data_IF_697282018428
#
_entry.id   IF_697282018428
#
_cell.length_a   1.000
_cell.length_b   1.000
_cell.length_c   1.000
_cell.angle_alpha   90.00
_cell.angle_beta   90.00
_cell.angle_gamma   90.00
#
_symmetry.space_group_name_H-M   'P 1'
#
loop_
_entity.id
_entity.type
_entity.pdbx_description
1 polymer ?
#
# COMPACT_ATOMS: atom_id res chain seq x y z
N UNK A 1 9.40 17.27 -53.26
CA UNK A 1 9.13 18.47 -52.27
C UNK A 1 8.36 19.39 -52.50
N UNK A 2 6.88 19.09 -51.57
CA UNK A 2 5.89 19.98 -51.72
C UNK A 2 5.29 20.54 -50.30
N UNK A 3 6.08 21.31 -49.92
CA UNK A 3 5.23 22.23 -48.63
C UNK A 3 3.47 22.75 -49.12
N UNK A 4 3.01 21.57 -48.13
CA UNK A 4 1.47 22.05 -47.60
C UNK A 4 1.33 23.32 -46.72
N UNK A 5 1.48 24.35 -47.02
CA UNK A 5 1.39 25.63 -45.40
C UNK A 5 0.15 25.45 -44.91
N UNK A 6 -0.43 24.92 -43.53
CA UNK A 6 -1.40 24.74 -42.85
C UNK A 6 -1.67 26.20 -42.29
N UNK A 7 -2.59 26.83 -42.42
CA UNK A 7 -3.44 27.89 -42.11
C UNK A 7 -3.73 27.48 -40.61
N UNK A 8 -3.10 28.42 -39.84
CA UNK A 8 -4.14 28.02 -38.12
C UNK A 8 -4.75 29.10 -37.69
N UNK A 9 -6.20 28.83 -38.08
CA UNK A 9 -7.14 29.70 -37.44
C UNK A 9 -7.29 29.71 -36.05
N UNK A 10 -6.79 31.02 -35.39
CA UNK A 10 -6.98 30.84 -33.65
C UNK A 10 -8.43 31.43 -33.61
N UNK A 11 -9.38 30.52 -32.56
CA UNK A 11 -10.90 31.10 -32.77
C UNK A 11 -10.99 31.56 -30.87
N UNK A 12 -10.86 33.00 -30.73
CA UNK A 12 -11.07 33.48 -29.34
C UNK A 12 -11.85 33.17 -28.49
N UNK A 13 -12.22 33.10 -27.40
CA UNK A 13 -13.33 33.88 -26.68
C UNK A 13 -14.52 32.61 -26.69
N UNK A 14 -15.27 32.08 -25.74
CA UNK A 14 -15.43 33.26 -24.47
C UNK A 14 -15.81 32.66 -23.38
N UNK A 15 -15.56 33.15 -21.85
CA UNK A 15 -15.82 32.48 -20.76
C UNK A 15 -16.93 32.88 -20.20
N UNK A 16 -18.19 32.16 -19.97
CA UNK A 16 -19.45 32.74 -19.22
C UNK A 16 -19.10 32.10 -17.66
N UNK A 17 -18.80 33.54 -16.83
CA UNK A 17 -18.97 33.45 -15.61
C UNK A 17 -20.30 33.74 -15.00
N UNK A 18 -20.84 32.60 -14.63
CA UNK A 18 -22.31 32.54 -13.91
C UNK A 18 -21.86 32.71 -12.41
N UNK A 19 -22.23 33.59 -11.31
CA UNK A 19 -22.40 33.48 -10.69
C UNK A 19 -23.93 33.25 -9.75
N UNK A 20 -23.90 31.97 -9.38
CA UNK A 20 -25.36 31.86 -8.44
C UNK A 20 -24.75 32.00 -6.62
N UNK A 21 -25.26 32.73 -5.89
CA UNK A 21 -25.56 33.09 -4.55
C UNK A 21 -26.73 32.94 -4.20
N UNK A 22 -27.08 32.53 -2.48
CA UNK A 22 -28.17 32.49 -2.01
C UNK A 22 -28.58 31.32 -2.46
N UNK A 23 -29.11 30.63 -1.34
CA UNK A 23 -29.51 31.21 0.27
C UNK A 23 -29.61 30.13 1.32
N UNK A 24 -29.53 30.44 2.33
CA UNK A 24 -29.09 29.31 3.73
C UNK A 24 -30.58 29.34 3.92
N UNK A 25 -31.60 28.16 4.53
CA UNK A 25 -32.86 28.03 5.80
C UNK A 25 -31.79 26.73 6.49
N UNK A 26 -32.49 27.54 7.66
CA UNK A 26 -32.45 26.68 8.88
C UNK A 26 -33.66 26.62 9.37
N UNK A 27 -34.23 25.58 9.86
CA UNK A 27 -34.13 25.52 11.40
C UNK A 27 -35.38 24.27 12.09
N UNK A 28 -34.83 23.37 12.84
CA UNK A 28 -35.65 22.13 13.53
C UNK A 28 -36.45 21.31 13.26
N UNK A 29 -36.51 19.87 13.86
CA UNK A 29 -37.27 19.66 14.76
C UNK A 29 -36.89 18.34 15.38
N UNK A 30 -36.84 18.31 16.98
CA UNK A 30 -36.51 17.29 17.61
C UNK A 30 -37.67 16.36 17.42
N UNK A 31 -37.22 14.84 17.45
CA UNK A 31 -38.23 13.90 18.52
C UNK A 31 -36.84 12.48 18.44
N UNK A 32 -36.49 12.81 20.09
CA UNK A 32 -35.99 11.57 20.79
C UNK A 32 -37.10 10.76 21.05
N UNK A 33 -37.75 9.67 21.18
CA UNK A 33 -37.99 8.78 22.42
C UNK A 33 -37.13 7.55 22.51
N UNK A 34 -36.66 7.34 23.85
CA UNK A 34 -36.61 6.42 24.53
C UNK A 34 -36.97 4.69 24.41
N UNK A 35 -35.71 3.98 24.51
CA UNK A 35 -35.48 3.31 25.60
C UNK A 35 -36.66 1.86 26.14
N UNK A 36 -35.53 0.88 25.84
CA UNK A 36 -35.86 -0.19 27.07
C UNK A 36 -34.58 -1.11 27.01
N UNK A 37 -34.15 -1.10 28.05
CA UNK A 37 -32.91 -1.48 29.07
C UNK A 37 -33.45 -2.54 30.01
N UNK A 38 -32.91 -3.77 29.90
CA UNK A 38 -32.56 -5.07 30.97
C UNK A 38 -31.82 -5.81 30.41
N UNK A 39 -30.25 -6.56 30.98
CA UNK A 39 -29.97 -6.19 32.10
C UNK A 39 -29.58 -7.85 32.32
N UNK A 40 -27.85 -8.16 32.06
CA UNK A 40 -26.95 -8.83 32.87
C UNK A 40 -27.76 -10.62 32.97
N UNK A 41 -26.52 -11.12 32.82
CA UNK A 41 -26.16 -12.89 33.46
C UNK A 41 -24.77 -12.51 33.12
N UNK A 42 -24.11 -12.30 34.49
CA UNK A 42 -22.65 -12.84 35.19
C UNK A 42 -22.08 -14.38 35.04
N UNK A 43 -21.31 -14.96 34.63
CA UNK A 43 -20.60 -15.99 35.19
C UNK A 43 -19.32 -15.79 35.35
N UNK A 44 -18.50 -15.57 36.06
CA UNK A 44 -17.41 -15.77 36.90
C UNK A 44 -17.10 -17.27 36.64
N UNK A 45 -15.67 -17.82 35.96
CA UNK A 45 -15.49 -19.05 36.47
C UNK A 45 -13.98 -19.00 36.70
N UNK A 46 -13.32 -19.22 37.78
CA UNK A 46 -11.85 -19.17 38.32
C UNK A 46 -11.22 -20.33 37.94
N UNK A 47 -9.70 -20.74 38.04
CA UNK A 47 -9.25 -21.39 38.22
C UNK A 47 -8.96 -22.57 36.81
N UNK A 48 -7.41 -22.68 36.47
CA UNK A 48 -6.51 -22.78 37.28
C UNK A 48 -5.12 -22.71 36.35
N UNK A 49 -3.97 -22.18 36.52
CA UNK A 49 -2.69 -22.42 36.70
C UNK A 49 -1.96 -23.26 35.79
N UNK A 50 -1.33 -23.50 35.20
CA UNK A 50 0.14 -24.21 35.11
C UNK A 50 1.10 -23.58 33.86
N UNK A 51 1.86 -22.81 34.50
CA UNK A 51 3.06 -22.61 34.39
C UNK A 51 4.02 -23.88 34.16
N UNK A 52 4.38 -24.03 32.85
CA UNK A 52 5.82 -24.97 32.72
C UNK A 52 7.44 -23.64 32.65
N UNK A 53 7.83 -23.49 33.27
CA UNK A 53 9.00 -23.03 33.49
C UNK A 53 10.06 -23.85 32.78
N UNK A 54 11.03 -23.90 31.75
CA UNK A 54 11.59 -24.45 31.32
C UNK A 54 12.88 -23.45 30.82
N UNK A 55 13.68 -22.68 32.32
CA UNK A 55 14.86 -22.88 32.45
C UNK A 55 15.80 -23.61 31.70
N UNK A 56 16.71 -23.67 30.70
CA UNK A 56 18.26 -24.40 30.45
C UNK A 56 18.84 -23.01 30.58
N UNK A 57 19.58 -22.98 31.78
CA UNK A 57 20.93 -22.05 31.68
C UNK A 57 22.03 -23.33 31.56
N UNK A 58 22.93 -23.76 30.79
CA UNK A 58 24.23 -24.10 31.23
C UNK A 58 25.02 -23.13 30.03
N UNK A 59 25.60 -21.84 30.63
CA UNK A 59 27.11 -21.53 30.07
C UNK A 59 28.21 -22.44 30.54
N UNK A 60 28.97 -22.83 30.04
CA UNK A 60 30.50 -23.11 30.33
C UNK A 60 31.58 -22.27 29.33
N UNK A 61 31.78 -21.67 30.44
CA UNK A 61 33.59 -20.70 30.13
C UNK A 61 34.49 -22.26 30.09
N UNK A 62 35.17 -22.42 29.54
CA UNK A 62 36.82 -21.80 29.79
C UNK A 62 37.66 -22.51 28.52
N UNK A 63 38.73 -22.10 28.68
CA UNK A 63 39.96 -21.19 28.47
C UNK A 63 40.94 -20.99 27.19
N UNK A 64 41.64 -19.71 27.04
CA UNK A 64 42.63 -19.47 26.94
C UNK A 64 43.64 -20.10 25.93
N UNK A 65 44.06 -19.22 24.88
CA UNK A 65 45.72 -19.08 24.19
C UNK A 65 45.75 -17.99 24.13
N UNK A 66 46.53 -17.15 24.58
CA UNK A 66 47.20 -15.76 24.53
C UNK A 66 48.17 -16.01 23.99
N UNK A 67 48.75 -15.37 21.93
CA UNK A 67 49.92 -15.01 21.42
C UNK A 67 50.07 -13.86 21.30
N UNK A 68 51.15 -12.88 21.91
CA UNK A 68 51.30 -12.01 21.84
C UNK A 68 52.45 -12.11 20.03
N UNK A 69 51.71 -10.87 19.47
CA UNK A 69 52.89 -10.69 18.47
C UNK A 69 52.64 -9.30 17.31
N UNK A 70 52.85 -8.16 17.81
CA UNK A 70 53.28 -7.28 16.87
C UNK A 70 52.63 -6.81 16.07
N UNK A 71 51.79 -5.34 16.68
CA UNK A 71 52.10 -4.07 15.33
C UNK A 71 52.25 -4.83 14.28
N UNK A 72 51.24 -4.80 13.24
CA UNK A 72 51.65 -3.69 11.56
C UNK A 72 50.11 -2.79 11.89
N UNK A 73 50.77 -1.87 11.52
CA UNK A 73 49.54 -0.18 11.33
C UNK A 73 49.10 -0.69 9.94
N UNK A 74 48.20 -0.98 9.79
CA UNK A 74 47.21 -0.95 8.53
C UNK A 74 46.46 0.52 9.07
N UNK A 75 46.84 1.36 8.54
CA UNK A 75 45.58 2.64 8.61
C UNK A 75 43.92 1.87 8.19
N UNK A 76 43.51 1.87 9.23
CA UNK A 76 41.96 1.71 9.24
C UNK A 76 41.40 2.95 8.77
N UNK A 77 41.13 3.13 7.18
CA UNK A 77 40.20 3.26 6.39
C UNK A 77 38.68 3.51 7.41
N UNK A 78 38.45 4.78 8.23
CA UNK A 78 36.90 4.35 8.48
C UNK A 78 36.26 4.35 7.94
N UNK A 79 35.47 3.38 7.20
CA UNK A 79 34.35 2.98 6.53
C UNK A 79 33.75 3.07 7.03
N UNK A 80 33.28 4.26 6.99
CA UNK A 80 32.37 5.13 6.94
C UNK A 80 30.85 4.27 6.00
N UNK A 81 30.48 3.52 7.30
CA UNK A 81 29.41 2.93 7.10
C UNK A 81 28.43 3.56 6.66
N UNK A 82 28.20 4.13 5.41
CA UNK A 82 27.16 4.66 4.77
C UNK A 82 26.03 4.50 5.08
N UNK A 83 25.19 4.70 5.75
CA UNK A 83 23.60 4.97 6.27
C UNK A 83 22.93 4.57 4.76
N UNK A 84 22.02 3.50 4.97
CA UNK A 84 21.19 3.17 3.75
C UNK A 84 20.22 4.87 3.20
N UNK A 85 20.10 4.79 2.42
CA UNK A 85 19.31 5.69 2.09
C UNK A 85 18.11 5.79 2.69
N UNK A 86 17.21 4.99 2.84
CA UNK A 86 16.43 4.60 3.81
C UNK A 86 16.47 4.50 5.23
N UNK A 87 17.50 5.06 5.81
CA UNK A 87 17.49 4.75 7.47
C UNK A 87 16.62 5.93 7.83
N UNK A 88 15.97 5.35 8.60
CA UNK A 88 14.93 6.87 9.62
C UNK A 88 13.41 6.82 9.64
N UNK A 89 13.42 6.08 8.46
CA UNK A 89 11.78 5.33 7.41
C UNK A 89 11.20 4.37 8.30
N UNK A 90 10.68 3.98 8.50
CA UNK A 90 9.37 2.93 8.87
C UNK A 90 9.83 2.12 7.92
N UNK A 91 9.40 0.87 8.56
CA UNK A 91 9.36 -0.62 7.95
C UNK A 91 8.50 -0.47 6.37
N UNK A 92 7.19 -0.11 6.94
CA UNK A 92 6.00 0.16 6.20
C UNK A 92 6.42 1.03 4.94
N UNK A 93 6.73 2.39 5.41
CA UNK A 93 7.08 3.32 3.85
C UNK A 93 8.49 2.68 3.53
N UNK A 94 9.33 1.74 3.80
CA UNK A 94 9.94 1.29 2.93
C UNK A 94 9.84 -0.12 2.22
N UNK A 95 8.44 -0.74 2.69
CA UNK A 95 8.64 -1.86 1.97
C UNK A 95 7.24 -0.94 0.86
N UNK A 96 6.76 -0.08 1.17
CA UNK A 96 5.65 0.43 0.36
C UNK A 96 6.43 1.33 -0.95
N UNK A 97 7.73 2.09 -0.29
CA UNK A 97 8.40 2.64 -1.78
C UNK A 97 8.93 1.82 -2.45
N UNK A 98 9.85 0.82 -1.75
CA UNK A 98 10.34 -0.50 -2.71
C UNK A 98 9.08 -1.04 -4.20
N UNK A 99 8.12 -1.71 -3.37
CA UNK A 99 6.91 -2.05 -3.57
C UNK A 99 6.78 -1.17 -5.36
N UNK A 100 6.43 0.37 -4.60
CA UNK A 100 6.01 1.36 -5.95
C UNK A 100 7.53 1.14 -7.28
N UNK A 101 8.51 1.28 -6.74
CA UNK A 101 9.50 1.20 -7.90
C UNK A 101 9.63 0.24 -8.71
N UNK A 102 9.32 -0.78 -7.49
CA UNK A 102 9.90 -2.51 -8.72
C UNK A 102 8.31 -2.36 -9.55
N UNK A 103 6.85 -1.96 -9.01
CA UNK A 103 6.03 -2.04 -10.32
C UNK A 103 6.16 -0.96 -11.33
N UNK A 104 7.03 0.26 -10.73
CA UNK A 104 6.86 1.68 -11.94
C UNK A 104 8.06 0.32 -13.33
N UNK A 105 9.08 0.01 -12.33
CA UNK A 105 9.77 -0.73 -13.13
C UNK A 105 9.40 -2.17 -13.86
N UNK A 106 8.86 -2.82 -13.81
CA UNK A 106 7.86 -3.94 -14.30
C UNK A 106 7.25 -3.46 -15.04
N UNK A 107 6.81 -2.46 -14.52
CA UNK A 107 4.99 -1.78 -16.34
C UNK A 107 5.93 -1.04 -17.19
N UNK A 108 7.18 -0.90 -17.08
CA UNK A 108 8.14 -0.45 -18.05
C UNK A 108 7.80 1.46 -17.98
N UNK A 109 7.66 1.86 -16.92
CA UNK A 109 6.83 3.23 -16.50
C UNK A 109 8.23 4.20 -16.11
N UNK A 110 8.15 5.18 -16.79
CA UNK A 110 9.52 5.99 -17.04
C UNK A 110 8.87 7.81 -16.41
N UNK A 111 8.16 7.39 -15.09
CA UNK A 111 8.28 8.65 -14.58
C UNK A 111 7.91 8.44 -13.12
N UNK A 112 8.41 9.53 -12.24
CA UNK A 112 8.22 9.15 -10.74
C UNK A 112 6.72 9.76 -10.35
N UNK A 113 6.29 8.94 -9.54
CA UNK A 113 5.20 9.65 -9.09
C UNK A 113 5.10 10.64 -8.40
N UNK A 114 3.77 11.42 -8.60
CA UNK A 114 3.83 12.81 -7.65
C UNK A 114 2.87 12.63 -6.21
N UNK A 115 2.15 11.44 -6.53
CA UNK A 115 1.30 10.60 -5.03
C UNK A 115 1.54 9.51 -5.02
N UNK A 116 1.39 8.56 -3.59
CA UNK A 116 0.97 7.40 -3.36
C UNK A 116 0.28 7.58 -1.63
N UNK A 117 -0.87 7.00 -2.30
CA UNK A 117 -1.90 6.05 -1.25
C UNK A 117 -1.76 4.83 -1.31
N UNK A 118 -1.80 4.49 -0.31
CA UNK A 118 -1.87 2.96 0.74
C UNK A 118 -3.19 2.93 1.52
N UNK A 119 -3.91 1.96 1.05
CA UNK A 119 -4.80 1.31 2.18
C UNK A 119 -4.10 -0.19 2.56
N UNK A 120 -4.56 -0.09 3.85
CA UNK A 120 -4.05 -1.87 4.29
C UNK A 120 -5.54 -2.55 3.93
N UNK A 121 -5.33 -3.80 3.89
CA UNK A 121 -6.86 -4.30 3.99
C UNK A 121 -6.27 -5.58 4.87
N UNK A 122 -7.30 -5.64 6.11
CA UNK A 122 -7.48 -7.23 6.53
C UNK A 122 -8.17 -7.97 5.85
N UNK A 123 -7.29 -9.27 6.42
CA UNK A 123 -7.95 -10.56 5.54
C UNK A 123 -9.15 -10.76 5.47
N UNK A 124 -10.17 -11.40 4.62
CA UNK A 124 -11.11 -11.50 3.76
C UNK A 124 -11.68 -10.22 3.70
N UNK A 125 -10.91 -9.52 3.17
CA UNK A 125 -11.52 -8.14 2.03
C UNK A 125 -12.60 -8.77 0.46
N UNK A 126 -13.31 -7.69 0.03
CA UNK A 126 -13.47 -8.62 -1.06
C UNK A 126 -12.38 -7.53 -2.40
N UNK A 127 -12.52 -8.82 -3.51
CA UNK A 127 -11.27 -8.22 -4.73
C UNK A 127 -12.15 -6.80 -5.39
N UNK A 128 -13.39 -7.23 -5.40
CA UNK A 128 -13.93 -6.07 -5.89
C UNK A 128 -15.10 -5.21 -5.01
N UNK A 129 -15.58 -3.82 -4.89
CA UNK A 129 -16.23 -3.63 -3.63
C UNK A 129 -17.88 -3.38 -4.65
N UNK A 130 -18.04 -4.64 -4.91
CA UNK A 130 -18.94 -5.22 -5.19
C UNK A 130 -19.70 -6.71 -4.41
N UNK A 131 -21.00 -6.58 -4.18
CA UNK A 131 -21.58 -7.59 -3.77
C UNK A 131 -21.26 -8.96 -4.65
N UNK A 132 -20.93 -9.88 -4.57
CA UNK A 132 -20.47 -11.34 -5.06
C UNK A 132 -19.32 -11.61 -5.30
N UNK A 133 -18.45 -10.24 -5.01
CA UNK A 133 -16.74 -10.39 -5.49
C UNK A 133 -16.26 -11.67 -4.69
N UNK A 134 -15.35 -12.62 -4.99
CA UNK A 134 -15.01 -13.29 -4.16
C UNK A 134 -14.08 -12.38 -3.05
N UNK A 135 -13.44 -13.07 -2.00
CA UNK A 135 -12.19 -12.37 -0.89
C UNK A 135 -11.32 -12.90 -0.89
N UNK A 136 -10.09 -12.05 -0.65
CA UNK A 136 -9.22 -12.43 -0.22
C UNK A 136 -8.68 -12.89 1.01
N UNK A 137 -8.07 -14.15 1.37
CA UNK A 137 -8.47 -14.52 2.82
C UNK A 137 -6.90 -14.21 3.86
N UNK A 138 -6.09 -13.42 2.93
CA UNK A 138 -5.17 -13.05 3.65
C UNK A 138 -4.82 -11.72 3.95
N UNK A 139 -3.65 -10.68 4.30
CA UNK A 139 -4.45 -9.24 4.48
C UNK A 139 -3.10 -8.95 3.00
N UNK A 140 -3.89 -7.89 2.85
CA UNK A 140 -2.85 -7.19 1.68
C UNK A 140 -3.12 -5.55 1.78
N UNK A 141 -1.83 -4.91 0.43
CA UNK A 141 -1.94 -3.89 0.53
C UNK A 141 -2.61 -3.24 -0.61
N UNK A 142 -3.10 -2.30 -0.91
CA UNK A 142 -3.82 -1.40 -2.31
C UNK A 142 -2.60 -0.28 -2.53
N UNK A 143 -1.89 -0.04 -2.88
CA UNK A 143 -0.83 0.97 -3.47
C UNK A 143 -2.03 1.77 -4.49
N UNK A 144 -1.90 2.86 -4.59
CA UNK A 144 -2.42 4.01 -5.60
C UNK A 144 -1.32 5.25 -6.08
N UNK A 145 -0.65 4.88 -6.70
CA UNK A 145 0.60 5.49 -7.41
C UNK A 145 0.10 6.60 -8.59
N UNK A 146 0.43 8.00 -8.66
CA UNK A 146 -0.14 8.50 -9.74
C UNK A 146 1.30 9.09 -10.32
N UNK A 147 1.10 9.85 -11.74
CA UNK A 147 2.17 10.48 -12.31
C UNK A 147 2.06 12.02 -12.50
N UNK A 148 0.42 12.48 -12.33
CA UNK A 148 -0.25 13.56 -12.46
C UNK A 148 -1.50 13.97 -11.71
N UNK A 149 -1.95 13.03 -10.72
CA UNK A 149 -3.23 13.09 -10.09
C UNK A 149 -4.04 12.88 -10.72
N UNK A 150 -3.87 12.86 -12.29
CA UNK A 150 -5.48 12.02 -12.92
C UNK A 150 -5.76 10.85 -12.87
N UNK A 151 -6.37 10.04 -13.42
CA UNK A 151 -7.21 8.34 -12.86
C UNK A 151 -6.26 8.03 -13.98
N UNK A 152 -6.43 8.94 -15.00
CA UNK A 152 -5.40 7.84 -16.53
C UNK A 152 -3.94 7.53 -16.20
N UNK A 153 -3.47 8.88 -15.26
CA UNK A 153 -2.07 8.83 -14.74
C UNK A 153 -2.44 8.09 -13.57
N UNK A 154 -3.17 7.53 -12.85
CA UNK A 154 -3.03 6.95 -11.88
C UNK A 154 -3.10 5.26 -12.10
N UNK A 155 -1.89 3.86 -11.23
CA UNK A 155 -2.02 2.77 -11.33
C UNK A 155 -2.44 2.47 -10.20
N UNK A 156 -3.51 1.58 -10.16
CA UNK A 156 -4.00 1.08 -9.15
C UNK A 156 -3.48 -1.04 -8.58
N UNK A 157 -2.46 -1.61 -7.52
CA UNK A 157 -2.26 -2.82 -7.85
C UNK A 157 -2.46 -2.73 -6.25
N UNK A 158 -3.06 -4.05 -6.22
CA UNK A 158 -3.02 -4.78 -4.56
C UNK A 158 -1.97 -5.92 -4.78
N UNK A 159 -1.39 -6.10 -3.40
CA UNK A 159 -0.47 -6.64 -3.27
C UNK A 159 -0.37 -7.71 -1.57
N UNK A 160 -0.26 -9.00 -1.59
CA UNK A 160 -0.02 -9.61 -0.70
C UNK A 160 1.86 -10.01 -0.47
N UNK A 161 2.75 -9.54 1.00
CA UNK A 161 3.50 -9.77 1.28
C UNK A 161 3.99 -11.48 1.45
N UNK A 162 5.11 -12.10 0.39
CA UNK A 162 5.37 -13.33 0.91
C UNK A 162 6.43 -13.64 1.87
N UNK A 163 6.91 -12.07 2.63
CA UNK A 163 7.76 -12.01 3.85
C UNK A 163 8.85 -13.07 3.38
N UNK A 164 9.54 -13.09 2.02
CA UNK A 164 10.79 -13.37 1.87
C UNK A 164 11.50 -12.74 0.50
N UNK A 165 11.21 -10.53 0.61
CA UNK A 165 11.49 -10.31 -0.61
C UNK A 165 10.86 -10.17 -1.98
N UNK A 166 9.78 -10.93 -1.81
CA UNK A 166 8.88 -11.31 -3.03
C UNK A 166 6.90 -10.86 -2.51
N UNK A 167 6.18 -9.90 -3.18
CA UNK A 167 5.06 -10.50 -3.21
C UNK A 167 4.48 -10.98 -4.11
N UNK A 168 2.87 -10.91 -3.76
CA UNK A 168 2.04 -11.26 -5.16
C UNK A 168 1.12 -10.50 -5.28
N UNK A 169 0.75 -9.96 -6.73
CA UNK A 169 0.16 -8.59 -6.93
C UNK A 169 -0.73 -8.86 -7.97
N UNK A 170 -1.79 -8.07 -8.30
CA UNK A 170 -2.48 -7.79 -9.40
C UNK A 170 -2.96 -6.39 -9.25
N UNK A 171 -3.25 -6.00 -10.62
CA UNK A 171 -3.70 -4.51 -11.25
C UNK A 171 -5.28 -4.55 -11.33
N UNK A 172 -5.80 -3.56 -10.44
CA UNK A 172 -6.88 -3.29 -9.90
C UNK A 172 -7.42 -2.44 -11.20
N UNK A 173 -8.44 -2.61 -11.68
CA UNK A 173 -9.10 -1.94 -12.90
C UNK A 173 -9.50 -0.43 -11.92
N UNK A 174 -8.94 1.00 -12.69
CA UNK A 174 -9.09 2.22 -12.68
C UNK A 174 -10.57 2.68 -12.39
N UNK A 175 -11.62 1.36 -12.85
CA UNK A 175 -12.56 2.25 -13.16
C UNK A 175 -14.10 0.22 -13.54
N UNK A 176 -14.73 0.57 -13.27
CA UNK A 176 -16.06 -0.11 -13.12
C UNK A 176 -17.18 -0.01 -13.78
N UNK A 177 -17.31 0.20 -15.18
CA UNK A 177 -18.26 0.61 -16.24
C UNK A 177 -19.04 0.24 -16.32
N UNK A 178 -19.03 -1.42 -16.27
CA UNK A 178 -20.39 -2.22 -16.46
C UNK A 178 -21.50 -2.15 -15.25
N UNK A 179 -23.00 -2.18 -15.93
CA UNK A 179 -23.93 -2.23 -14.72
C UNK A 179 -23.98 -3.20 -14.45
N UNK A 180 -23.13 -4.82 -14.84
CA UNK A 180 -23.33 -5.85 -14.15
C UNK A 180 -22.91 -6.06 -12.71
N UNK A 181 -22.10 -5.31 -12.36
CA UNK A 181 -21.17 -4.90 -11.08
C UNK A 181 -22.29 -4.80 -10.24
N UNK A 182 -23.17 -4.10 -10.33
CA UNK A 182 -24.55 -3.87 -9.47
C UNK A 182 -25.45 -4.88 -9.47
N UNK A 183 -25.64 -5.53 -10.50
CA UNK A 183 -26.79 -6.32 -10.92
C UNK A 183 -26.80 -7.82 -10.50
N UNK A 184 -25.53 -8.27 -11.11
CA UNK A 184 -25.28 -9.54 -11.10
C UNK A 184 -24.23 -9.92 -10.47
N UNK A 185 -24.25 -10.46 -9.18
CA UNK A 185 -23.30 -11.12 -8.61
C UNK A 185 -22.52 -12.62 -8.62
N UNK A 186 -23.15 -13.12 -9.62
CA UNK A 186 -22.93 -14.11 -10.33
C UNK A 186 -21.40 -13.74 -11.30
N UNK A 187 -21.83 -13.11 -11.96
CA UNK A 187 -20.94 -12.40 -12.88
C UNK A 187 -19.58 -11.94 -12.23
N UNK A 188 -20.15 -10.48 -11.36
CA UNK A 188 -19.33 -10.37 -10.08
C UNK A 188 -18.42 -11.18 -9.62
N UNK A 189 -18.82 -12.43 -9.35
CA UNK A 189 -17.68 -13.52 -8.48
C UNK A 189 -16.93 -13.94 -9.35
N UNK A 190 -17.39 -14.25 -10.92
CA UNK A 190 -16.84 -14.93 -12.40
C UNK A 190 -15.27 -13.67 -12.24
N UNK A 191 -15.73 -12.48 -12.32
CA UNK A 191 -14.80 -11.22 -12.76
C UNK A 191 -13.88 -10.89 -11.65
N UNK A 192 -14.14 -11.10 -10.78
CA UNK A 192 -13.04 -11.36 -9.37
C UNK A 192 -12.06 -12.18 -8.93
N UNK A 193 -12.68 -13.54 -9.52
CA UNK A 193 -11.82 -14.77 -9.67
C UNK A 193 -11.13 -14.42 -10.66
N UNK A 194 -11.18 -13.78 -11.92
CA UNK A 194 -10.45 -13.79 -12.99
C UNK A 194 -9.28 -13.04 -12.61
N UNK A 195 -9.85 -11.60 -12.41
CA UNK A 195 -8.66 -11.07 -10.98
C UNK A 195 -7.50 -11.28 -10.51
N UNK A 196 -8.08 -12.20 -9.42
CA UNK A 196 -7.56 -12.82 -8.70
C UNK A 196 -6.42 -13.97 -9.34
N UNK A 197 -7.03 -14.44 -10.24
CA UNK A 197 -6.28 -15.73 -10.85
C UNK A 197 -4.86 -15.11 -11.76
N UNK A 198 -5.36 -13.99 -12.18
CA UNK A 198 -4.31 -13.39 -12.95
C UNK A 198 -3.00 -12.53 -11.85
N UNK A 199 -2.95 -12.97 -10.47
CA UNK A 199 -1.98 -12.27 -9.58
C UNK A 199 -0.77 -13.07 -10.09
N UNK A 200 0.49 -12.23 -10.02
CA UNK A 200 1.98 -12.49 -10.44
C UNK A 200 3.01 -12.81 -9.09
N UNK A 201 3.32 -13.45 -9.06
CA UNK A 201 4.83 -13.17 -8.43
C UNK A 201 5.95 -12.20 -8.42
N UNK A 202 6.04 -10.99 -8.01
CA UNK A 202 7.75 -10.38 -8.58
C UNK A 202 8.64 -10.05 -6.93
N UNK A 203 9.63 -10.73 -7.39
CA UNK A 203 10.67 -10.66 -5.89
C UNK A 203 11.19 -8.87 -6.38
N UNK A 204 11.16 -8.36 -4.97
CA UNK A 204 11.62 -6.88 -4.73
C UNK A 204 12.75 -6.38 -4.67
N UNK A 205 13.68 -5.88 -5.38
CA UNK A 205 15.20 -6.02 -5.31
C UNK A 205 15.46 -4.63 -4.33
N UNK A 206 16.42 -4.67 -3.54
CA UNK A 206 17.15 -3.33 -3.16
C UNK A 206 17.99 -2.71 -4.09
N UNK A 207 18.09 -2.85 -5.05
CA UNK A 207 18.69 -2.15 -5.90
C UNK A 207 18.09 -0.36 -6.67
N UNK A 208 16.72 -0.53 -6.12
CA UNK A 208 15.81 0.70 -6.12
C UNK A 208 15.81 1.37 -4.63
N UNK A 209 16.95 1.54 -3.59
CA UNK A 209 16.73 1.80 -2.67
C UNK A 209 17.09 3.49 -2.74
N UNK A 210 18.04 3.82 -3.52
CA UNK A 210 18.01 4.92 -3.60
C UNK A 210 16.77 6.21 -4.60
N UNK A 211 15.84 5.42 -5.65
CA UNK A 211 14.86 6.00 -6.22
C UNK A 211 13.62 5.76 -5.30
N UNK A 212 13.61 4.64 -4.24
CA UNK A 212 12.76 4.95 -3.29
C UNK A 212 12.99 5.70 -2.32
N UNK A 213 14.15 5.80 -1.65
CA UNK A 213 14.02 7.49 -0.88
C UNK A 213 13.80 8.41 -1.48
N UNK A 214 13.59 8.93 -3.22
CA UNK A 214 13.22 10.16 -3.39
C UNK A 214 11.67 10.02 -3.64
N UNK A 215 10.50 8.79 -3.13
CA UNK A 215 9.57 8.65 -3.85
C UNK A 215 8.72 8.49 -1.86
N UNK A 216 9.66 8.24 -1.10
CA UNK A 216 9.40 7.52 0.58
C UNK A 216 7.98 9.26 1.07
N UNK A 217 8.64 10.24 0.74
CA UNK A 217 7.79 11.02 1.48
C UNK A 217 6.40 11.53 0.98
N UNK A 218 6.29 10.96 -0.48
CA UNK A 218 4.70 11.10 -1.24
C UNK A 218 4.36 9.77 -0.73
N UNK A 219 4.28 9.05 0.27
CA UNK A 219 3.53 7.98 1.00
C UNK A 219 2.29 8.62 1.78
N UNK A 220 1.73 8.29 1.59
CA UNK A 220 -0.01 8.60 2.25
C UNK A 220 -0.55 7.38 2.85
N UNK A 221 -0.46 7.08 4.46
CA UNK A 221 -1.00 5.43 4.68
C UNK A 221 -2.34 5.70 5.45
N UNK A 222 -3.56 5.01 4.90
CA UNK A 222 -4.64 5.45 5.56
C UNK A 222 -5.35 4.55 5.93
#
# INVERSE_FOLDING_TARGET
MENKSYEKTILWSATFLSLFALAACSNSKSSENQTKKETTSSSKVTSSSKTSNSKNSATHSTSSSASSSQANTNNSEKVQKSSSPLSGYSAEQVEYARVTETLLSYYKYDYQPVSISVTKNGANHQVFPFSGSVVVPQDTVTLSFSSDNTMAGTTIVTYSSNHNGSINFYKDPNHYQDERYLKDSAWVKEESQKLLDSSQTLAIPTSFDEQAAQIISKIEIK
#
